data_IF_683901625386
#
_entry.id   IF_683901625386
#
_cell.length_a   1.000
_cell.length_b   1.000
_cell.length_c   1.000
_cell.angle_alpha   90.00
_cell.angle_beta   90.00
_cell.angle_gamma   90.00
#
_symmetry.space_group_name_H-M   'P 1'
#
loop_
_entity.id
_entity.type
_entity.pdbx_description
1 polymer ?
#
# COMPACT_ATOMS: atom_id res chain seq x y z
N UNK A 1 2.61 -2.98 -9.61
CA UNK A 1 2.63 -2.79 -8.40
C UNK A 1 3.44 -3.93 -7.45
N UNK A 2 4.12 -3.06 -6.55
CA UNK A 2 4.71 -3.77 -5.52
C UNK A 2 4.24 -4.38 -4.78
N UNK A 3 5.15 -4.89 -4.00
CA UNK A 3 4.36 -5.82 -2.80
C UNK A 3 3.48 -6.77 -2.88
N UNK A 4 3.04 -7.16 -3.98
CA UNK A 4 1.62 -8.12 -4.38
C UNK A 4 2.06 -8.91 -5.05
N UNK A 5 3.20 -9.48 -5.65
CA UNK A 5 3.38 -10.67 -6.47
C UNK A 5 3.10 -11.77 -6.51
N UNK A 6 3.19 -12.40 -5.47
CA UNK A 6 3.22 -14.16 -5.15
C UNK A 6 1.97 -13.70 -3.74
N UNK A 7 1.79 -12.82 -3.81
CA UNK A 7 -0.11 -12.73 -2.60
C UNK A 7 -0.84 -13.78 -2.54
N UNK A 8 -0.98 -14.68 -3.60
CA UNK A 8 -1.69 -15.96 -4.23
C UNK A 8 -0.99 -16.94 -3.87
N UNK A 9 0.36 -16.76 -3.37
CA UNK A 9 1.20 -18.08 -3.03
C UNK A 9 1.24 -18.46 -1.66
N UNK A 10 1.15 -17.26 -0.77
CA UNK A 10 1.26 -17.44 0.81
C UNK A 10 0.05 -16.59 1.32
N UNK A 11 -0.77 -16.79 2.43
CA UNK A 11 -1.56 -16.47 2.72
C UNK A 11 -1.19 -15.54 3.87
N UNK A 12 -1.74 -14.91 4.17
CA UNK A 12 -1.58 -13.13 5.44
C UNK A 12 -1.56 -13.88 6.37
N UNK A 13 -1.55 -14.88 6.93
CA UNK A 13 -1.32 -15.35 8.09
C UNK A 13 0.06 -16.11 7.95
N UNK A 14 -0.04 -16.85 7.12
CA UNK A 14 1.81 -17.11 6.55
C UNK A 14 2.90 -16.05 6.99
N UNK A 15 2.29 -15.13 6.01
CA UNK A 15 3.11 -13.70 6.07
C UNK A 15 3.29 -13.03 7.37
N UNK A 16 2.26 -13.00 7.86
CA UNK A 16 2.37 -12.32 9.07
C UNK A 16 3.43 -13.59 10.11
N UNK A 17 3.16 -14.37 9.95
CA UNK A 17 4.07 -15.32 11.17
C UNK A 17 5.51 -15.22 10.82
N UNK A 18 5.66 -14.49 9.28
CA UNK A 18 7.46 -14.86 9.04
C UNK A 18 8.20 -13.30 8.52
N UNK A 19 7.23 -12.35 9.42
CA UNK A 19 8.38 -11.14 9.56
C UNK A 19 9.34 -11.25 10.48
N UNK A 20 10.54 -10.49 9.85
CA UNK A 20 11.55 -11.04 10.22
C UNK A 20 12.17 -9.57 10.31
N UNK A 21 11.58 -8.66 10.02
CA UNK A 21 11.77 -6.86 10.35
C UNK A 21 10.63 -6.24 10.42
N UNK A 22 10.56 -5.22 11.50
CA UNK A 22 9.34 -4.34 11.38
C UNK A 22 9.43 -2.87 11.56
N UNK A 23 8.73 -2.43 10.88
CA UNK A 23 8.64 -0.82 10.99
C UNK A 23 10.02 -0.49 10.07
N UNK A 24 10.18 -1.00 8.74
CA UNK A 24 10.97 -0.30 7.94
C UNK A 24 10.83 1.59 7.87
N UNK A 25 11.93 1.98 7.57
CA UNK A 25 12.25 3.27 7.30
C UNK A 25 11.37 3.46 5.67
N UNK A 26 10.53 4.62 5.28
CA UNK A 26 10.12 4.86 4.46
C UNK A 26 10.53 6.21 3.65
N UNK A 27 11.01 5.88 2.44
CA UNK A 27 11.15 7.15 1.69
C UNK A 27 9.86 7.45 0.81
N UNK A 28 9.66 8.84 0.88
CA UNK A 28 8.84 9.03 0.02
C UNK A 28 9.01 9.51 -1.39
N UNK A 29 9.07 8.86 -2.28
CA UNK A 29 9.81 9.56 -3.75
C UNK A 29 8.66 10.49 -4.15
N UNK A 30 7.52 9.66 -4.42
CA UNK A 30 6.47 10.48 -5.11
C UNK A 30 5.06 10.11 -4.33
N UNK A 31 4.62 10.84 -4.59
CA UNK A 31 3.32 10.96 -3.88
C UNK A 31 2.21 11.93 -4.46
N UNK A 32 0.56 11.70 -4.58
CA UNK A 32 -0.06 12.06 -5.23
C UNK A 32 -1.59 12.06 -4.94
N UNK A 33 -2.36 13.00 -5.58
CA UNK A 33 -4.35 12.65 -4.88
C UNK A 33 -4.66 11.87 -6.23
N UNK A 34 -5.44 10.96 -6.50
CA UNK A 34 -6.33 11.24 -6.88
C UNK A 34 -7.34 11.43 -7.25
N UNK A 35 -7.90 12.27 -8.16
CA UNK A 35 -9.03 12.93 -8.12
C UNK A 35 -10.43 11.67 -8.90
N UNK A 36 -11.29 12.26 -8.30
CA UNK A 36 -12.22 11.68 -9.36
C UNK A 36 -13.46 12.79 -9.09
N UNK A 37 -14.15 12.73 -10.43
CA UNK A 37 -15.73 13.72 -10.10
C UNK A 37 -16.99 13.10 -9.78
N UNK A 38 -17.38 13.66 -9.07
CA UNK A 38 -19.08 13.03 -8.46
C UNK A 38 -19.92 13.28 -9.43
N UNK A 39 -21.20 12.88 -9.83
CA UNK A 39 -22.40 13.46 -10.73
C UNK A 39 -22.82 14.75 -9.92
N UNK A 40 -22.75 14.87 -9.02
CA UNK A 40 -23.27 15.96 -8.06
C UNK A 40 -22.69 17.35 -7.85
N UNK A 41 -21.25 17.58 -9.07
CA UNK A 41 -20.21 18.60 -9.16
C UNK A 41 -19.53 18.59 -8.11
N UNK A 42 -19.35 17.55 -7.35
CA UNK A 42 -18.33 17.51 -6.34
C UNK A 42 -16.64 16.68 -6.99
N UNK A 43 -16.56 16.77 -5.86
CA UNK A 43 -14.56 15.99 -6.29
C UNK A 43 -14.16 15.49 -5.39
N UNK A 44 -14.08 14.03 -5.43
CA UNK A 44 -13.15 13.12 -4.47
C UNK A 44 -12.12 12.70 -4.75
N UNK A 45 -11.34 13.58 -3.49
CA UNK A 45 -9.83 13.15 -3.79
C UNK A 45 -9.29 12.28 -2.88
N UNK A 46 -8.37 11.07 -3.45
CA UNK A 46 -8.27 9.92 -2.48
C UNK A 46 -6.46 9.99 -2.87
N UNK A 47 -5.47 10.08 -1.38
CA UNK A 47 -4.26 9.64 -1.44
C UNK A 47 -4.25 8.21 -0.70
N UNK A 48 -3.45 7.58 -0.97
CA UNK A 48 -3.24 6.43 -0.01
C UNK A 48 -1.45 6.55 0.29
N UNK A 49 -1.14 6.21 1.96
CA UNK A 49 0.19 6.06 1.60
C UNK A 49 0.80 4.86 2.62
N UNK A 50 1.26 4.72 2.62
CA UNK A 50 2.03 3.50 3.14
C UNK A 50 2.29 4.20 5.09
N UNK A 51 1.95 2.77 5.62
CA UNK A 51 2.28 3.43 7.40
C UNK A 51 3.17 2.77 7.76
N UNK A 52 3.09 1.55 7.35
CA UNK A 52 3.53 0.74 7.88
C UNK A 52 4.25 -0.36 6.90
N UNK A 53 5.43 -0.93 6.85
CA UNK A 53 6.25 -1.58 6.09
C UNK A 53 6.86 -2.76 6.65
N UNK A 54 6.94 -4.11 6.68
CA UNK A 54 7.49 -5.42 7.17
C UNK A 54 7.86 -5.95 5.97
N UNK A 55 8.84 -6.63 6.34
CA UNK A 55 9.68 -7.66 5.68
C UNK A 55 9.67 -8.96 5.93
N UNK A 56 9.28 -9.58 5.56
CA UNK A 56 8.97 -10.88 5.80
C UNK A 56 10.19 -12.42 5.45
N UNK A 57 10.22 -13.58 5.59
CA UNK A 57 11.67 -14.43 5.61
C UNK A 57 10.92 -15.08 4.33
N UNK A 58 9.97 -14.51 3.26
CA UNK A 58 9.49 -15.55 2.17
C UNK A 58 10.21 -14.71 1.17
N UNK A 59 10.59 -15.45 0.29
CA UNK A 59 10.80 -14.64 -1.50
C UNK A 59 9.69 -14.64 -2.32
N UNK A 60 9.82 -14.17 -3.40
CA UNK A 60 8.73 -14.44 -4.68
C UNK A 60 9.37 -15.25 -5.74
N UNK A 61 8.65 -15.80 -6.55
CA UNK A 61 9.66 -16.78 -7.62
C UNK A 61 10.85 -15.95 -8.46
N UNK A 62 11.17 -14.60 -7.99
CA UNK A 62 12.12 -13.60 -8.97
C UNK A 62 13.42 -13.81 -7.37
N UNK A 63 13.05 -13.83 -6.35
CA UNK A 63 14.24 -13.99 -5.24
C UNK A 63 13.94 -12.57 -4.53
N UNK A 64 12.67 -12.11 -4.84
CA UNK A 64 12.69 -10.92 -3.90
C UNK A 64 11.89 -11.12 -2.97
N UNK A 65 12.14 -10.42 -1.79
CA UNK A 65 11.60 -10.32 -0.62
C UNK A 65 9.97 -10.21 -0.63
N UNK A 66 8.89 -10.59 0.23
CA UNK A 66 7.69 -10.60 0.17
C UNK A 66 7.58 -9.62 1.37
N UNK A 67 7.17 -8.09 1.23
CA UNK A 67 6.86 -7.65 2.08
C UNK A 67 5.08 -7.33 2.38
N UNK A 68 5.19 -7.04 3.93
CA UNK A 68 3.30 -6.90 4.60
C UNK A 68 3.97 -5.03 4.28
N UNK A 69 2.37 -4.25 3.61
CA UNK A 69 2.59 -2.70 3.70
C UNK A 69 1.12 -2.68 3.95
N UNK A 70 1.19 -1.76 5.09
CA UNK A 70 -0.37 -1.44 5.66
C UNK A 70 -0.37 -0.04 4.74
N UNK A 71 -1.55 0.22 4.52
CA UNK A 71 -1.91 1.61 4.05
C UNK A 71 -2.79 1.98 4.47
N UNK A 72 -2.69 3.32 4.71
CA UNK A 72 -3.61 5.03 5.16
C UNK A 72 -4.22 5.39 3.59
N UNK A 73 -5.58 5.72 3.51
CA UNK A 73 -6.29 6.56 2.87
C UNK A 73 -6.39 7.57 3.44
N UNK A 74 -6.11 8.95 2.75
CA UNK A 74 -6.28 10.54 3.32
C UNK A 74 -7.65 10.72 2.27
N UNK A 75 -8.85 11.43 2.70
CA UNK A 75 -10.23 11.15 1.65
C UNK A 75 -10.51 12.65 2.04
N UNK A 76 -10.60 13.35 0.77
CA UNK A 76 -11.17 14.80 0.92
C UNK A 76 -12.62 14.97 -0.29
N UNK A 77 -13.30 15.86 0.41
CA UNK A 77 -14.53 15.83 -0.69
C UNK A 77 -14.48 17.34 -0.33
N UNK A 78 -14.70 17.93 -2.17
CA UNK A 78 -14.77 19.11 -1.93
C UNK A 78 -15.72 19.89 -3.21
N UNK A 79 -15.77 21.38 -3.50
CA UNK A 79 -16.43 21.98 -4.59
C UNK A 79 -15.76 21.51 -5.86
N UNK A 80 -16.19 21.78 -6.95
CA UNK A 80 -15.54 21.53 -8.11
C UNK A 80 -14.79 22.35 -8.57
N UNK A 81 -13.73 21.64 -9.25
CA UNK A 81 -12.44 22.88 -9.50
C UNK A 81 -12.49 22.69 -10.88
#
# INVERSE_FOLDING_TARGET
MFGRPDSGKYTHQELASSVVKHDLEIEVIAESWNIYRLPEGFVVKVKNSPVNVARTSKFDSEGVPVYLVDLSADIKIGPRQ
#
